data_IF_028122320904
#
_entry.id   IF_028122320904
#
_cell.length_a   1.000
_cell.length_b   1.000
_cell.length_c   1.000
_cell.angle_alpha   90.00
_cell.angle_beta   90.00
_cell.angle_gamma   90.00
#
_symmetry.space_group_name_H-M   'P 1'
#
loop_
_entity.id
_entity.type
_entity.pdbx_description
1 polymer ?
#
# COMPACT_ATOMS: atom_id res chain seq x y z
N UNK A 1 21.97 -10.45 30.14
CA UNK A 1 21.35 -8.96 29.49
C UNK A 1 21.82 -8.79 28.22
N UNK A 2 21.37 -9.13 27.00
CA UNK A 2 21.77 -8.64 25.92
C UNK A 2 21.14 -7.63 25.23
N UNK A 3 21.48 -6.80 24.10
CA UNK A 3 21.26 -6.26 23.60
C UNK A 3 20.65 -6.64 21.89
N UNK A 4 19.70 -6.35 21.71
CA UNK A 4 18.75 -6.94 20.45
C UNK A 4 18.49 -5.38 19.24
N UNK A 5 18.91 -5.13 18.08
CA UNK A 5 18.42 -3.98 17.37
C UNK A 5 17.20 -4.76 16.32
N UNK A 6 16.06 -3.73 16.40
CA UNK A 6 15.07 -4.19 15.59
C UNK A 6 14.77 -2.77 15.10
N UNK A 7 14.92 -2.95 13.32
CA UNK A 7 14.06 -2.50 12.26
C UNK A 7 13.21 -2.72 11.95
N UNK A 8 12.28 -2.05 11.23
CA UNK A 8 11.08 -1.96 10.07
C UNK A 8 11.59 -1.39 8.73
N UNK A 9 11.44 -1.94 8.03
CA UNK A 9 11.71 -1.05 6.57
C UNK A 9 10.32 -1.77 6.11
N UNK A 10 10.21 0.24 4.99
CA UNK A 10 9.39 0.05 4.27
C UNK A 10 9.86 -0.65 2.43
N UNK A 11 9.04 -1.50 1.44
CA UNK A 11 9.60 -1.73 0.35
C UNK A 11 9.85 -0.68 -0.16
N UNK A 12 10.88 -1.33 -1.08
CA UNK A 12 11.05 -0.47 -2.38
C UNK A 12 11.11 0.77 -3.12
N UNK A 13 11.16 2.18 -2.63
CA UNK A 13 11.38 3.07 -3.50
C UNK A 13 12.74 3.59 -2.91
N UNK A 14 13.78 4.08 -3.32
CA UNK A 14 15.07 4.99 -3.46
C UNK A 14 15.19 6.06 -1.84
N UNK A 15 13.86 6.42 -1.72
CA UNK A 15 13.55 7.40 -0.26
C UNK A 15 13.58 6.14 0.59
N UNK A 16 13.11 5.16 0.79
CA UNK A 16 12.93 4.36 1.96
C UNK A 16 14.62 3.98 2.28
N UNK A 17 15.04 3.24 0.84
CA UNK A 17 16.67 2.93 1.51
C UNK A 17 17.68 3.85 2.12
N UNK A 18 17.28 5.33 1.97
CA UNK A 18 17.86 6.13 2.93
C UNK A 18 17.40 5.90 4.25
N UNK A 19 15.73 5.83 4.19
CA UNK A 19 15.36 6.07 5.89
C UNK A 19 15.69 4.75 6.55
N UNK A 20 16.04 3.74 6.33
CA UNK A 20 16.67 2.87 6.47
C UNK A 20 18.41 2.56 7.23
N UNK A 21 19.14 3.17 5.94
CA UNK A 21 20.24 3.73 6.39
C UNK A 21 20.64 4.70 7.93
N UNK A 22 19.49 5.59 7.51
CA UNK A 22 19.42 7.13 8.65
C UNK A 22 18.79 5.90 10.29
N UNK A 23 17.88 5.12 9.80
CA UNK A 23 17.79 4.30 11.24
C UNK A 23 19.41 3.68 11.75
N UNK A 24 19.69 2.88 11.01
CA UNK A 24 21.09 2.30 11.23
C UNK A 24 22.47 3.20 11.86
N UNK A 25 22.02 4.26 10.98
CA UNK A 25 23.25 5.23 11.85
C UNK A 25 22.52 5.86 13.02
N UNK A 26 21.32 6.29 13.40
CA UNK A 26 21.30 7.04 14.45
C UNK A 26 21.38 5.56 15.88
N UNK A 27 20.84 4.66 15.40
CA UNK A 27 21.26 3.41 16.45
C UNK A 27 22.11 3.16 16.48
N UNK A 28 23.49 3.04 15.34
CA UNK A 28 24.70 2.72 15.57
C UNK A 28 25.38 4.06 16.31
N UNK A 29 25.17 5.34 16.15
CA UNK A 29 26.04 6.14 16.73
C UNK A 29 25.39 6.23 18.47
N UNK A 30 23.85 5.69 18.85
CA UNK A 30 23.51 5.37 20.19
C UNK A 30 24.14 4.38 20.95
N UNK A 31 24.31 3.26 19.84
CA UNK A 31 25.29 2.01 20.96
C UNK A 31 26.54 2.53 20.89
N UNK A 32 27.35 3.42 20.11
CA UNK A 32 28.30 3.89 20.28
C UNK A 32 28.65 4.64 21.44
N UNK A 33 27.56 5.73 21.15
CA UNK A 33 27.73 7.07 22.58
C UNK A 33 27.96 5.79 24.22
N UNK A 34 26.95 5.01 24.08
CA UNK A 34 26.85 3.99 25.44
C UNK A 34 27.78 2.80 25.64
N UNK A 35 28.82 2.91 24.40
CA UNK A 35 29.68 1.53 24.58
C UNK A 35 28.46 0.42 24.64
N UNK A 36 27.10 0.14 24.34
CA UNK A 36 26.53 -1.19 24.32
C UNK A 36 27.15 -2.02 23.34
N UNK A 37 27.18 -3.13 23.55
CA UNK A 37 27.64 -4.49 22.49
C UNK A 37 26.27 -4.82 21.95
N UNK A 38 25.98 -5.13 21.14
CA UNK A 38 24.79 -5.30 20.36
C UNK A 38 24.82 -6.78 20.32
N UNK A 39 23.95 -8.02 20.64
CA UNK A 39 24.03 -8.96 20.02
C UNK A 39 23.93 -9.68 18.93
N UNK A 40 22.49 -8.50 18.24
CA UNK A 40 22.32 -9.31 17.14
C UNK A 40 21.13 -8.59 16.26
N UNK A 41 21.07 -8.18 14.84
CA UNK A 41 20.10 -7.35 14.49
C UNK A 41 18.94 -7.98 13.69
N UNK A 42 18.14 -7.53 13.35
CA UNK A 42 16.61 -7.99 13.35
C UNK A 42 15.73 -6.95 12.39
N UNK A 43 15.19 -7.60 11.52
CA UNK A 43 14.74 -6.35 10.39
C UNK A 43 13.38 -6.95 9.77
N UNK A 44 12.48 -6.47 9.42
CA UNK A 44 11.36 -6.74 9.19
C UNK A 44 10.78 -5.64 7.36
N UNK A 45 10.86 -6.38 6.58
CA UNK A 45 10.43 -5.67 5.22
C UNK A 45 9.08 -5.30 5.06
N UNK A 46 9.05 -4.12 5.07
CA UNK A 46 7.08 -3.84 5.47
C UNK A 46 7.04 -3.95 3.66
N UNK A 47 5.73 -4.83 4.15
CA UNK A 47 4.66 -5.60 2.90
C UNK A 47 4.22 -3.87 2.51
N UNK A 48 4.52 -3.74 0.85
CA UNK A 48 4.19 -2.87 0.03
C UNK A 48 2.69 -2.07 0.39
N UNK A 49 3.14 -0.66 0.79
CA UNK A 49 1.99 0.11 1.43
C UNK A 49 0.92 0.50 -0.07
N UNK A 50 0.55 -0.85 -0.63
CA UNK A 50 -0.49 -0.49 -2.19
C UNK A 50 -1.50 -1.31 -1.49
N UNK A 51 -2.43 -0.43 -0.60
CA UNK A 51 -3.84 -0.95 -0.67
C UNK A 51 -4.29 -2.46 -0.05
N UNK A 52 -4.50 -2.39 0.91
CA UNK A 52 -5.16 -2.47 2.01
C UNK A 52 -5.53 -1.83 3.50
N UNK A 53 -6.86 -1.38 3.47
CA UNK A 53 -6.99 -0.31 4.14
C UNK A 53 -7.91 -1.27 5.32
N UNK A 54 -7.84 -2.44 5.03
CA UNK A 54 -8.61 -3.57 6.04
C UNK A 54 -7.55 -3.89 6.96
N UNK A 55 -8.33 -3.70 8.38
CA UNK A 55 -7.61 -3.67 10.01
C UNK A 55 -6.39 -4.68 9.93
N UNK A 56 -6.15 -5.73 9.03
CA UNK A 56 -5.57 -6.80 9.45
C UNK A 56 -4.31 -6.98 8.90
N UNK A 57 -3.24 -6.00 8.37
CA UNK A 57 -2.30 -5.53 8.17
C UNK A 57 -1.07 -5.47 8.97
N UNK A 58 -1.27 -5.30 10.19
CA UNK A 58 -0.60 -5.17 11.85
C UNK A 58 -0.30 -6.39 11.98
N UNK A 59 -0.81 -7.76 11.58
CA UNK A 59 -1.10 -9.04 12.59
C UNK A 59 0.95 -9.33 12.71
N UNK A 60 0.98 -9.35 13.73
CA UNK A 60 2.27 -10.06 14.51
C UNK A 60 3.26 -11.05 13.04
N UNK A 61 1.89 -11.85 13.38
CA UNK A 61 2.55 -13.08 12.67
C UNK A 61 2.75 -12.87 11.35
N UNK A 62 2.83 -11.61 10.44
CA UNK A 62 3.89 -11.15 9.68
C UNK A 62 4.96 -10.59 9.30
N UNK A 63 5.11 -10.69 10.61
CA UNK A 63 6.42 -9.97 11.04
C UNK A 63 7.73 -10.90 11.40
N UNK A 64 8.24 -11.61 10.59
CA UNK A 64 9.14 -12.79 10.79
C UNK A 64 10.07 -12.37 11.53
N UNK A 65 10.77 -11.00 11.46
CA UNK A 65 12.30 -10.55 11.99
C UNK A 65 11.62 -10.47 13.47
N UNK A 66 10.28 -9.47 13.90
CA UNK A 66 9.87 -9.33 15.58
C UNK A 66 9.52 -11.01 15.52
N UNK A 67 9.09 -11.41 15.37
CA UNK A 67 8.62 -13.16 16.15
C UNK A 67 10.31 -13.54 16.26
N UNK A 68 11.01 -13.91 15.43
CA UNK A 68 12.60 -14.54 15.08
C UNK A 68 12.72 -13.33 16.49
N UNK A 69 13.06 -12.45 16.69
CA UNK A 69 13.71 -11.60 18.00
C UNK A 69 12.96 -11.79 18.97
N UNK A 70 11.57 -12.24 19.44
CA UNK A 70 11.02 -12.23 20.61
C UNK A 70 11.02 -14.20 20.67
N UNK A 71 11.30 -14.59 19.77
CA UNK A 71 11.87 -16.24 20.09
C UNK A 71 13.42 -16.76 20.75
N UNK A 72 13.98 -15.41 20.45
CA UNK A 72 15.30 -15.55 20.46
C UNK A 72 15.83 -14.55 21.77
N UNK A 73 15.64 -13.36 22.26
CA UNK A 73 15.63 -12.39 22.99
C UNK A 73 15.31 -13.37 24.54
N UNK A 74 16.16 -13.39 25.59
CA UNK A 74 15.90 -13.97 26.89
C UNK A 74 15.09 -12.90 27.74
N UNK A 75 14.76 -13.33 28.85
CA UNK A 75 14.23 -12.71 30.19
C UNK A 75 15.09 -11.31 30.75
N UNK A 76 14.88 -10.12 30.44
CA UNK A 76 15.62 -9.10 30.76
C UNK A 76 16.76 -8.61 29.51
N UNK A 77 16.41 -8.74 28.85
CA UNK A 77 17.28 -8.58 27.19
C UNK A 77 16.38 -7.16 26.79
N UNK A 78 17.32 -6.34 26.08
CA UNK A 78 16.76 -4.91 25.36
C UNK A 78 16.74 -4.87 24.68
N UNK A 79 15.38 -4.40 23.52
CA UNK A 79 15.67 -4.00 22.32
C UNK A 79 15.97 -2.75 21.88
N UNK A 80 16.55 -2.53 21.20
CA UNK A 80 16.86 -0.92 20.48
C UNK A 80 16.36 -0.84 19.38
N UNK A 81 15.42 0.21 19.24
CA UNK A 81 14.68 0.94 18.24
C UNK A 81 15.01 2.22 18.18
N UNK A 82 14.96 2.75 16.95
CA UNK A 82 14.86 4.25 16.28
C UNK A 82 13.71 5.06 17.37
N UNK A 83 12.25 4.19 16.69
CA UNK A 83 11.30 5.10 17.46
C UNK A 83 10.33 3.99 17.96
N UNK A 84 9.44 4.06 18.55
CA UNK A 84 8.05 2.91 18.75
C UNK A 84 7.79 2.75 18.02
N UNK A 85 7.12 3.60 17.02
CA UNK A 85 6.35 3.41 15.67
C UNK A 85 7.06 2.19 15.18
N UNK A 86 8.05 1.96 15.07
CA UNK A 86 8.66 0.83 14.45
C UNK A 86 8.17 -0.52 14.84
N UNK A 87 7.79 -0.34 16.15
CA UNK A 87 7.31 -1.68 17.11
C UNK A 87 6.47 -1.57 16.84
N UNK A 88 5.18 -0.70 16.83
CA UNK A 88 3.85 -1.16 16.38
C UNK A 88 3.42 0.51 15.81
N UNK A 89 2.24 -0.16 14.59
CA UNK A 89 1.76 1.03 13.60
C UNK A 89 0.31 1.29 13.54
N UNK A 90 -0.40 0.34 14.49
CA UNK A 90 -1.72 0.28 14.86
C UNK A 90 -2.21 0.02 16.66
N UNK A 91 -2.75 1.05 17.43
CA UNK A 91 -3.44 0.58 18.15
C UNK A 91 -3.68 -0.52 19.25
N UNK A 92 -3.72 -1.44 18.17
CA UNK A 92 -4.33 -2.99 18.09
C UNK A 92 -2.83 -3.50 18.18
N UNK A 93 -1.98 -3.37 17.28
CA UNK A 93 -0.94 -3.87 17.54
C UNK A 93 0.39 -3.75 18.67
N UNK A 94 -0.45 -2.38 19.11
CA UNK A 94 0.56 -1.90 20.31
C UNK A 94 0.44 -2.56 21.36
N UNK A 95 -0.84 -3.01 21.61
CA UNK A 95 -1.31 -3.49 22.87
C UNK A 95 -0.82 -4.90 22.38
N UNK A 96 -1.09 -5.73 21.51
CA UNK A 96 -0.44 -7.16 21.24
C UNK A 96 0.78 -7.49 21.67
N UNK A 97 1.64 -6.71 20.90
CA UNK A 97 3.20 -6.34 20.92
C UNK A 97 3.53 -6.26 22.70
N UNK A 98 2.88 -4.96 22.89
CA UNK A 98 3.08 -4.71 24.60
C UNK A 98 2.64 -5.46 25.43
N UNK A 99 2.10 -6.34 25.58
CA UNK A 99 1.66 -7.95 25.97
C UNK A 99 3.11 -8.89 25.93
N UNK A 100 3.47 -9.23 24.74
CA UNK A 100 4.10 -10.26 24.20
C UNK A 100 5.66 -9.59 24.95
N UNK A 101 5.86 -8.45 25.27
CA UNK A 101 7.59 -7.98 25.67
C UNK A 101 7.23 -8.26 27.28
N UNK A 102 5.90 -7.17 27.72
CA UNK A 102 5.86 -7.31 29.00
C UNK A 102 6.03 -9.42 29.48
N UNK A 103 5.12 -9.99 28.92
CA UNK A 103 5.00 -11.32 29.03
C UNK A 103 6.55 -12.28 29.39
N UNK A 104 7.64 -11.35 28.54
CA UNK A 104 8.57 -12.36 28.14
C UNK A 104 10.00 -11.03 28.99
N UNK A 105 9.20 -10.27 29.56
CA UNK A 105 9.97 -9.35 30.72
C UNK A 105 11.48 -8.49 29.64
N UNK A 106 11.13 -8.29 28.54
CA UNK A 106 12.00 -7.44 27.60
C UNK A 106 11.58 -6.02 28.04
N UNK A 107 13.16 -5.11 27.73
CA UNK A 107 13.40 -3.71 27.58
C UNK A 107 13.06 -3.33 26.31
N UNK A 108 12.66 -2.03 26.80
CA UNK A 108 12.69 -1.47 24.75
C UNK A 108 13.48 -0.05 25.18
N UNK A 109 14.37 0.46 24.66
CA UNK A 109 15.03 1.55 24.15
C UNK A 109 14.71 2.04 22.77
N UNK A 110 14.07 3.20 22.76
CA UNK A 110 13.59 4.05 21.58
C UNK A 110 15.00 5.25 21.90
N UNK A 111 15.32 4.96 20.68
CA UNK A 111 16.68 5.96 20.02
C UNK A 111 16.19 7.88 20.09
N UNK A 112 14.62 8.38 19.99
CA UNK A 112 14.35 9.16 19.61
C UNK A 112 13.36 9.65 21.17
N UNK A 113 13.35 8.77 21.61
CA UNK A 113 12.85 8.90 23.07
C UNK A 113 13.64 8.03 24.17
N UNK A 114 15.03 8.21 24.20
CA UNK A 114 15.19 7.97 25.41
C UNK A 114 14.72 7.22 26.96
N UNK A 115 13.80 8.53 27.22
CA UNK A 115 13.32 7.91 28.65
C UNK A 115 11.98 7.25 28.57
N UNK A 116 11.35 6.67 27.44
CA UNK A 116 10.32 5.86 27.08
C UNK A 116 11.21 4.50 28.29
N UNK A 117 9.37 4.51 28.87
CA UNK A 117 9.54 3.20 29.99
C UNK A 117 8.04 2.17 29.75
N UNK A 118 8.81 1.23 28.85
CA UNK A 118 7.47 0.18 28.65
C UNK A 118 6.54 -0.47 30.46
N UNK A 119 7.80 -0.51 31.30
CA UNK A 119 6.89 -0.77 32.73
C UNK A 119 6.90 0.30 33.35
N UNK A 120 6.85 1.46 32.84
CA UNK A 120 6.57 2.48 33.76
C UNK A 120 5.05 2.35 34.63
N UNK A 121 5.00 2.76 35.96
CA UNK A 121 3.30 2.60 36.69
C UNK A 121 3.51 3.94 37.07
N UNK A 122 4.32 4.88 36.95
CA UNK A 122 3.84 6.32 37.21
C UNK A 122 2.99 6.90 36.15
N UNK A 123 1.60 7.16 36.88
CA UNK A 123 0.75 7.84 35.81
C UNK A 123 1.11 9.47 34.87
N UNK A 124 2.64 9.80 35.33
CA UNK A 124 2.76 11.10 34.94
C UNK A 124 3.01 10.48 33.59
N UNK A 125 4.26 9.52 33.75
CA UNK A 125 5.10 8.93 32.76
C UNK A 125 4.18 8.41 31.56
N UNK A 126 2.94 7.63 32.18
CA UNK A 126 2.66 7.36 31.24
C UNK A 126 1.62 8.09 30.45
N UNK A 127 1.12 9.19 30.88
CA UNK A 127 0.87 10.40 30.48
C UNK A 127 1.37 11.33 29.04
N UNK A 128 2.85 11.23 29.62
CA UNK A 128 3.40 12.09 28.76
C UNK A 128 4.42 10.76 27.64
N UNK A 129 4.46 9.86 27.89
CA UNK A 129 4.96 8.96 26.62
C UNK A 129 3.00 8.85 25.64
N UNK A 130 2.11 8.97 26.55
CA UNK A 130 0.53 9.11 25.35
C UNK A 130 0.93 10.14 24.84
N UNK A 131 1.46 11.75 25.49
CA UNK A 131 1.64 12.89 24.90
C UNK A 131 2.45 12.91 23.38
N UNK A 132 3.68 12.24 24.01
CA UNK A 132 4.66 12.11 23.02
C UNK A 132 4.34 11.46 21.60
N UNK A 133 3.58 10.23 21.49
CA UNK A 133 3.23 9.72 20.41
C UNK A 133 1.80 10.34 20.28
N UNK A 134 0.84 11.15 20.50
CA UNK A 134 0.25 11.57 20.20
C UNK A 134 0.51 12.95 19.43
N UNK A 135 2.03 13.39 19.59
CA UNK A 135 2.87 14.68 18.72
C UNK A 135 3.23 14.40 17.53
N UNK A 136 3.72 12.80 17.59
CA UNK A 136 4.19 12.23 16.15
C UNK A 136 3.24 11.71 15.40
N UNK A 137 2.47 11.61 15.94
CA UNK A 137 1.33 11.04 15.06
C UNK A 137 0.56 12.90 14.24
N UNK A 138 0.32 13.71 15.23
CA UNK A 138 -0.18 14.68 14.77
C UNK A 138 0.77 15.44 13.96
N UNK A 139 2.17 15.48 13.45
CA UNK A 139 2.84 15.93 12.79
C UNK A 139 3.25 15.05 11.11
N UNK A 140 2.78 13.81 11.18
CA UNK A 140 2.64 13.00 10.55
C UNK A 140 1.17 13.63 9.55
N UNK A 141 0.51 14.04 10.51
CA UNK A 141 -1.03 14.11 10.02
C UNK A 141 -0.80 15.55 9.21
N UNK A 142 -0.36 16.44 9.93
CA UNK A 142 0.24 17.93 9.31
C UNK A 142 1.37 18.04 7.91
N UNK A 143 1.98 17.09 8.04
CA UNK A 143 2.76 16.69 7.18
C UNK A 143 1.81 16.54 5.54
N UNK A 144 1.22 15.35 5.98
CA UNK A 144 0.40 14.32 5.17
C UNK A 144 -1.00 16.05 4.72
N UNK A 145 -1.36 16.83 5.09
CA UNK A 145 -2.22 17.51 4.90
C UNK A 145 -1.64 19.34 4.19
N UNK A 146 -0.17 19.14 4.61
CA UNK A 146 0.56 20.46 3.61
C UNK A 146 0.88 19.92 2.21
N UNK A 147 1.66 18.59 2.30
CA UNK A 147 1.45 18.22 0.88
C UNK A 147 0.38 18.02 0.60
N UNK A 148 -0.78 17.80 0.43
CA UNK A 148 -2.25 17.36 -0.13
C UNK A 148 -2.15 18.74 -0.61
N UNK A 149 -2.12 19.88 0.45
CA UNK A 149 -2.55 21.50 -0.25
C UNK A 149 -1.32 21.90 -1.23
N UNK A 150 -0.13 21.00 -1.16
CA UNK A 150 0.65 21.87 -2.10
C UNK A 150 0.66 21.23 -3.64
N UNK A 151 -0.37 19.90 -3.39
CA UNK A 151 -0.50 19.08 -4.65
C UNK A 151 -1.36 19.95 -4.96
N UNK A 152 -2.32 20.26 -4.59
CA UNK A 152 -3.94 20.88 -4.73
C UNK A 152 -3.24 22.15 -5.37
N UNK A 153 -2.64 23.22 -4.77
CA UNK A 153 -1.77 24.62 -5.22
C UNK A 153 -1.16 24.64 -7.10
N UNK A 154 -0.33 23.35 -6.55
CA UNK A 154 0.37 23.11 -7.73
C UNK A 154 -0.80 22.38 -9.06
N UNK A 155 -1.67 22.01 -8.67
CA UNK A 155 -2.73 21.79 -10.08
C UNK A 155 -3.34 22.94 -10.46
N UNK A 156 -3.84 23.90 -9.47
CA UNK A 156 -4.00 25.05 -9.63
C UNK A 156 -3.49 25.56 -10.59
N UNK A 157 -2.67 25.67 -10.97
CA UNK A 157 -1.49 26.40 -11.74
C UNK A 157 -1.26 26.23 -12.79
N UNK A 158 -1.93 25.06 -13.20
CA UNK A 158 -1.64 24.08 -14.64
C UNK A 158 -0.71 23.15 -14.84
N UNK A 159 -0.13 22.98 -13.85
CA UNK A 159 1.04 22.03 -13.30
C UNK A 159 0.63 20.21 -12.39
N UNK A 160 1.50 19.52 -13.51
CA UNK A 160 0.89 18.53 -12.69
C UNK A 160 1.57 18.37 -11.53
N UNK A 161 0.53 17.97 -10.46
CA UNK A 161 0.52 17.85 -9.19
C UNK A 161 2.29 16.87 -8.40
N UNK A 162 1.77 15.98 -8.58
CA UNK A 162 3.19 14.77 -8.25
C UNK A 162 2.72 13.44 -9.29
N UNK A 163 3.80 12.45 -9.14
CA UNK A 163 3.83 11.31 -9.36
C UNK A 163 4.47 10.53 -10.80
N UNK A 164 4.23 9.30 -11.49
CA UNK A 164 4.91 9.51 -12.71
C UNK A 164 3.76 9.83 -13.58
N UNK A 165 4.54 10.45 -14.96
CA UNK A 165 3.97 11.30 -16.19
C UNK A 165 3.44 9.81 -16.89
N UNK A 166 2.11 10.23 -17.48
CA UNK A 166 1.45 9.29 -18.13
C UNK A 166 1.96 8.83 -19.34
N UNK A 167 2.42 7.86 -20.12
CA UNK A 167 3.08 7.59 -21.20
C UNK A 167 3.07 8.46 -22.13
N UNK A 168 4.05 8.60 -22.98
CA UNK A 168 3.80 9.51 -23.86
C UNK A 168 4.35 11.21 -23.15
N UNK A 169 4.58 10.97 -21.89
CA UNK A 169 5.44 12.34 -21.35
C UNK A 169 6.69 11.67 -20.43
N UNK A 170 7.30 12.43 -20.31
CA UNK A 170 8.05 12.52 -18.76
C UNK A 170 8.71 13.48 -18.56
N UNK A 171 9.11 13.57 -17.19
CA UNK A 171 10.16 14.79 -16.26
C UNK A 171 11.29 15.26 -16.94
N UNK A 172 11.18 16.59 -17.22
CA UNK A 172 12.68 17.23 -17.61
C UNK A 172 12.52 18.15 -16.77
N UNK A 173 13.28 18.45 -15.74
CA UNK A 173 13.50 18.69 -14.00
C UNK A 173 11.70 19.03 -13.83
N UNK A 174 11.21 20.58 -13.39
CA UNK A 174 9.66 20.44 -12.95
C UNK A 174 8.88 20.91 -13.98
N UNK A 175 9.20 20.40 -15.37
CA UNK A 175 8.59 20.67 -16.33
C UNK A 175 7.88 19.02 -16.81
N UNK A 176 6.70 18.96 -17.41
CA UNK A 176 6.37 17.69 -17.92
C UNK A 176 6.40 18.09 -19.97
N UNK A 177 7.72 17.04 -20.23
CA UNK A 177 7.57 17.46 -21.56
C UNK A 177 7.04 15.91 -22.49
N UNK A 178 6.72 15.91 -24.03
CA UNK A 178 6.49 15.07 -24.78
C UNK A 178 7.78 13.79 -24.50
N UNK A 179 7.50 12.46 -24.38
CA UNK A 179 8.62 11.51 -24.76
C UNK A 179 8.43 10.86 -26.48
N UNK A 180 9.74 11.59 -26.76
CA UNK A 180 9.28 11.05 -28.10
C UNK A 180 9.60 9.28 -28.48
N UNK A 181 10.62 9.05 -27.24
CA UNK A 181 10.20 7.20 -27.68
C UNK A 181 8.86 6.43 -27.71
N UNK A 182 7.85 6.98 -26.08
CA UNK A 182 6.84 6.48 -25.74
C UNK A 182 5.02 7.04 -26.37
N UNK A 183 5.48 8.52 -26.87
CA UNK A 183 4.58 9.30 -26.84
C UNK A 183 3.59 8.47 -28.38
N UNK A 184 4.14 8.22 -29.79
CA UNK A 184 3.90 7.08 -30.59
C UNK A 184 3.01 6.26 -30.23
N UNK A 185 3.38 5.67 -29.59
CA UNK A 185 2.61 4.19 -28.49
C UNK A 185 1.00 4.40 -28.10
N UNK A 186 1.14 6.13 -27.65
CA UNK A 186 -0.25 6.43 -27.26
C UNK A 186 -1.19 7.22 -28.59
N UNK A 187 -0.40 7.48 -30.04
CA UNK A 187 -1.18 8.21 -30.87
C UNK A 187 -1.68 6.75 -31.62
N UNK A 188 -1.04 5.54 -31.30
CA UNK A 188 -1.76 4.15 -31.87
C UNK A 188 -2.61 3.57 -30.89
N UNK A 189 -2.50 3.92 -29.79
CA UNK A 189 -3.39 3.58 -29.03
C UNK A 189 -4.81 3.93 -29.24
N UNK A 190 -4.81 5.61 -29.37
CA UNK A 190 -6.40 6.24 -30.02
C UNK A 190 -6.44 5.47 -31.29
N UNK A 191 -5.82 5.70 -31.98
CA UNK A 191 -6.07 5.61 -33.79
C UNK A 191 -6.56 3.72 -33.65
N UNK A 192 -6.05 3.35 -33.03
CA UNK A 192 -6.37 1.40 -33.03
C UNK A 192 -6.94 1.18 -32.12
N UNK A 193 -7.83 2.44 -31.13
CA UNK A 193 -9.24 2.10 -30.51
C UNK A 193 -10.49 3.02 -31.44
N UNK A 194 -10.20 3.84 -31.79
CA UNK A 194 -11.24 4.22 -32.49
C UNK A 194 -11.93 3.22 -33.92
N UNK A 195 -10.41 2.59 -34.63
CA UNK A 195 -10.84 1.91 -35.78
C UNK A 195 -11.15 0.25 -35.06
N UNK A 196 -10.56 -0.21 -34.02
CA UNK A 196 -11.54 -1.74 -33.71
C UNK A 196 -12.63 -1.36 -32.78
N UNK A 197 -12.84 -0.55 -32.09
CA UNK A 197 -13.90 0.18 -30.90
C UNK A 197 -14.20 -0.76 -30.00
N UNK A 198 -12.69 -1.58 -29.74
CA UNK A 198 -12.79 -2.53 -28.48
C UNK A 198 -11.68 -2.46 -27.46
N UNK A 199 -11.42 -2.63 -26.70
CA UNK A 199 -10.31 -2.35 -26.00
C UNK A 199 -9.29 -3.62 -25.87
N UNK A 200 -10.36 -5.02 -26.28
CA UNK A 200 -9.28 -6.01 -25.90
C UNK A 200 -8.60 -6.26 -27.59
N UNK A 201 -9.35 -6.23 -28.58
CA UNK A 201 -8.44 -5.84 -29.63
C UNK A 201 -7.45 -4.92 -29.77
N UNK A 202 -7.61 -3.43 -29.35
CA UNK A 202 -6.63 -3.21 -29.89
C UNK A 202 -5.36 -3.33 -28.88
N UNK A 203 -5.08 -3.93 -27.43
CA UNK A 203 -4.00 -4.43 -27.09
C UNK A 203 -3.54 -5.12 -27.90
N UNK A 204 -4.02 -6.33 -28.08
CA UNK A 204 -3.98 -7.33 -29.11
C UNK A 204 -3.01 -6.73 -30.12
N UNK A 205 -3.19 -5.61 -31.01
CA UNK A 205 -2.60 -5.36 -32.25
C UNK A 205 -1.58 -4.32 -31.52
N UNK A 206 -1.49 -3.75 -30.09
CA UNK A 206 -0.49 -2.64 -30.02
C UNK A 206 0.55 -3.98 -29.38
N UNK A 207 0.70 -5.15 -28.73
CA UNK A 207 1.30 -6.33 -29.19
C UNK A 207 2.04 -6.62 -30.42
N UNK A 208 1.01 -7.07 -31.14
CA UNK A 208 1.77 -7.84 -32.44
C UNK A 208 2.23 -6.87 -33.58
N UNK A 209 1.91 -5.07 -32.59
CA UNK A 209 2.83 -3.97 -33.18
C UNK A 209 4.45 -3.73 -32.71
N UNK A 210 4.81 -4.68 -31.59
CA UNK A 210 5.52 -4.18 -30.28
C UNK A 210 5.74 -3.20 -29.38
N UNK A 211 4.15 -2.38 -29.03
CA UNK A 211 4.25 -1.49 -28.76
C UNK A 211 3.83 -2.29 -27.16
N UNK A 212 4.67 -1.70 -26.13
CA UNK A 212 4.38 -2.53 -24.70
C UNK A 212 4.89 -1.28 -23.81
N UNK A 213 4.05 -1.31 -22.61
CA UNK A 213 3.73 -0.56 -21.97
C UNK A 213 5.12 -0.04 -20.72
N UNK A 214 5.21 0.95 -20.06
CA UNK A 214 6.86 1.33 -19.37
C UNK A 214 7.47 0.53 -18.52
N UNK A 215 6.93 -0.93 -18.52
CA UNK A 215 7.17 -1.73 -17.67
C UNK A 215 7.65 -2.91 -18.55
N UNK A 216 7.24 -2.52 -19.80
CA UNK A 216 7.72 -3.67 -20.31
C UNK A 216 6.46 -5.23 -20.99
N UNK A 217 5.53 -4.34 -20.11
CA UNK A 217 4.20 -5.31 -20.31
C UNK A 217 3.31 -5.40 -21.26
N UNK A 218 2.25 -6.05 -21.63
CA UNK A 218 1.49 -6.33 -22.28
C UNK A 218 0.24 -5.11 -22.12
N UNK A 219 -0.70 -3.96 -22.45
CA UNK A 219 -1.64 -3.42 -21.80
C UNK A 219 -2.87 -4.30 -21.98
N UNK A 220 -3.23 -4.01 -20.64
CA UNK A 220 -4.55 -4.64 -20.23
C UNK A 220 -5.52 -3.64 -20.67
N UNK A 221 -6.74 -4.21 -20.74
CA UNK A 221 -7.97 -3.49 -21.12
C UNK A 221 -8.36 -2.35 -20.07
N UNK A 222 -7.97 -2.35 -18.79
CA UNK A 222 -7.88 -1.90 -18.17
C UNK A 222 -7.00 -0.69 -17.99
N UNK A 223 -5.78 -1.12 -18.26
CA UNK A 223 -5.20 0.26 -18.72
C UNK A 223 -4.66 0.96 -19.82
N UNK A 224 -5.44 0.57 -20.84
CA UNK A 224 -6.16 0.54 -22.24
C UNK A 224 -6.92 1.94 -22.08
N UNK A 225 -8.35 1.52 -20.75
CA UNK A 225 -9.39 2.19 -20.64
C UNK A 225 -8.96 3.83 -19.78
N UNK A 226 -7.86 3.28 -18.88
CA UNK A 226 -7.16 4.44 -18.15
C UNK A 226 -6.28 5.73 -19.10
N UNK A 227 -5.98 4.83 -19.76
CA UNK A 227 -5.40 5.86 -21.15
C UNK A 227 -6.48 6.57 -21.86
N UNK A 228 -7.41 6.11 -22.31
CA UNK A 228 -7.94 7.05 -23.17
C UNK A 228 -9.04 7.90 -22.45
N UNK A 229 -9.34 7.80 -21.39
CA UNK A 229 -10.45 8.39 -20.93
C UNK A 229 -9.47 9.85 -19.53
N UNK A 230 -8.29 9.27 -20.23
CA UNK A 230 -7.03 10.56 -19.18
C UNK A 230 -7.20 12.13 -19.72
N UNK A 231 -7.83 12.79 -19.04
CA UNK A 231 -7.70 14.72 -19.55
C UNK A 231 -6.33 14.78 -20.14
N UNK A 232 -5.31 14.64 -19.54
CA UNK A 232 -4.12 14.87 -19.16
C UNK A 232 -3.25 15.00 -21.30
N UNK A 233 -3.81 13.93 -21.74
CA UNK A 233 -3.43 13.84 -23.19
C UNK A 233 -3.76 15.62 -24.00
N UNK A 234 -5.21 15.90 -24.29
CA UNK A 234 -5.50 16.83 -23.98
C UNK A 234 -5.24 18.55 -23.50
N UNK A 235 -4.37 17.61 -22.93
CA UNK A 235 -3.26 19.11 -22.12
C UNK A 235 -4.37 19.90 -20.49
N UNK A 236 -5.48 19.14 -20.06
CA UNK A 236 -5.87 18.98 -18.90
C UNK A 236 -5.10 18.67 -17.56
N UNK A 237 -4.91 19.33 -16.82
CA UNK A 237 -4.30 18.97 -15.54
C UNK A 237 -5.92 18.49 -14.60
N UNK A 238 -6.02 17.44 -14.01
CA UNK A 238 -7.16 16.90 -13.20
C UNK A 238 -6.29 16.36 -11.81
N UNK A 239 -6.85 17.01 -10.91
CA UNK A 239 -6.61 16.14 -9.86
C UNK A 239 -7.36 16.62 -8.37
N UNK A 240 -8.17 15.89 -8.15
CA UNK A 240 -9.69 15.58 -6.97
C UNK A 240 -10.18 16.30 -7.55
N UNK A 241 -11.35 17.44 -7.39
CA UNK A 241 -12.25 18.40 -7.79
C UNK A 241 -11.46 19.93 -8.47
N UNK A 242 -10.03 19.68 -9.05
CA UNK A 242 -9.69 20.40 -9.64
C UNK A 242 -9.70 20.16 -10.92
N UNK A 243 -9.83 20.78 -11.83
CA UNK A 243 -9.79 20.57 -13.71
C UNK A 243 -9.32 22.00 -14.03
N UNK A 244 -7.99 21.66 -14.44
CA UNK A 244 -7.12 23.28 -15.16
C UNK A 244 -6.87 22.85 -16.55
N UNK A 245 -6.83 23.64 -17.32
CA UNK A 245 -5.88 23.70 -18.59
C UNK A 245 -3.93 23.88 -17.99
N UNK A 246 -3.31 22.76 -18.61
CA UNK A 246 -1.85 22.24 -18.23
C UNK A 246 -1.22 23.71 -18.61
N UNK A 247 0.32 23.45 -18.49
CA UNK A 247 1.19 24.05 -19.10
C UNK A 247 2.09 22.73 -20.33
N UNK A 248 1.49 21.66 -19.54
CA UNK A 248 2.41 20.63 -20.94
C UNK A 248 1.35 20.88 -22.34
N UNK A 249 1.95 20.37 -23.59
CA UNK A 249 1.74 20.40 -24.61
C UNK A 249 1.06 18.94 -24.82
N UNK A 250 -0.20 19.44 -25.47
CA UNK A 250 -1.33 18.29 -25.45
C UNK A 250 -0.70 16.88 -26.77
N UNK A 251 -1.24 16.00 -26.32
CA UNK A 251 -0.41 15.02 -27.52
C UNK A 251 -1.47 14.68 -28.29
N UNK A 252 -2.74 14.39 -27.87
CA UNK A 252 -3.74 14.05 -28.92
C UNK A 252 -4.90 15.25 -28.89
N UNK A 253 -5.36 15.39 -30.29
CA UNK A 253 -6.18 16.50 -30.59
C UNK A 253 -7.23 16.19 -29.56
N UNK A 254 -8.26 17.38 -29.03
CA UNK A 254 -9.58 17.14 -28.29
C UNK A 254 -10.42 16.10 -29.36
N UNK A 255 -10.89 16.87 -30.24
CA UNK A 255 -11.81 15.36 -31.42
C UNK A 255 -11.87 14.08 -31.18
N UNK A 256 -9.69 13.75 -31.16
CA UNK A 256 -9.85 12.33 -31.50
C UNK A 256 -10.16 11.97 -30.19
N UNK A 257 -9.91 12.46 -28.66
CA UNK A 257 -10.13 12.11 -27.50
C UNK A 257 -11.60 11.84 -27.25
N UNK A 258 -12.20 12.99 -27.53
CA UNK A 258 -14.25 13.24 -27.58
C UNK A 258 -14.72 11.84 -28.35
N UNK A 259 -14.17 11.70 -29.61
CA UNK A 259 -14.73 10.47 -30.40
C UNK A 259 -13.91 9.18 -30.13
N UNK A 260 -13.16 8.99 -29.09
CA UNK A 260 -12.69 7.92 -28.35
C UNK A 260 -13.27 7.57 -27.26
N UNK A 261 -13.68 8.53 -26.35
CA UNK A 261 -14.65 8.60 -25.07
C UNK A 261 -16.03 7.95 -25.69
N UNK A 262 -16.38 8.93 -26.45
CA UNK A 262 -17.62 8.56 -27.09
C UNK A 262 -17.84 7.21 -26.80
N UNK A 263 -16.85 6.32 -27.72
CA UNK A 263 -17.04 4.58 -27.99
C UNK A 263 -16.90 4.07 -26.93
N UNK A 264 -16.04 4.61 -25.90
CA UNK A 264 -15.99 3.85 -24.77
C UNK A 264 -17.27 3.82 -23.41
N UNK A 265 -18.17 5.13 -24.05
CA UNK A 265 -19.50 5.15 -22.69
C UNK A 265 -20.46 4.77 -23.53
N UNK A 266 -20.33 4.01 -24.96
CA UNK A 266 -21.65 3.77 -25.87
C UNK A 266 -21.95 2.35 -25.18
N UNK A 267 -23.35 2.59 -24.68
CA UNK A 267 -24.08 1.22 -24.00
C UNK A 267 -23.79 0.45 -24.79
N UNK A 268 -23.50 -1.03 -24.30
CA UNK A 268 -23.67 -2.24 -24.93
C UNK A 268 -25.10 -2.42 -24.62
N UNK A 269 -25.08 -2.48 -27.05
CA UNK A 269 -26.34 -3.07 -26.76
C UNK A 269 -26.53 -4.48 -25.93
N UNK A 270 -27.81 -4.69 -25.20
CA UNK A 270 -27.85 -6.16 -24.82
C UNK A 270 -28.40 -6.79 -25.33
N UNK A 271 -27.57 -7.79 -25.94
CA UNK A 271 -27.68 -8.99 -27.20
C UNK A 271 -28.87 -9.75 -27.00
N UNK A 272 -29.32 -9.48 -25.58
CA UNK A 272 -30.48 -10.43 -25.20
C UNK A 272 -31.62 -9.80 -24.26
N UNK A 273 -33.09 -9.54 -24.96
CA UNK A 273 -33.84 -9.05 -23.96
C UNK A 273 -34.11 -10.01 -22.77
N UNK A 274 -33.94 -9.07 -21.93
CA UNK A 274 -34.16 -10.03 -20.51
C UNK A 274 -35.63 -10.43 -20.92
N UNK A 275 -35.28 -11.77 -20.79
CA UNK A 275 -36.36 -12.69 -20.73
C UNK A 275 -36.88 -12.59 -18.93
N UNK A 276 -37.89 -12.15 -19.40
CA UNK A 276 -38.40 -11.78 -17.61
C UNK A 276 -38.71 -12.73 -17.02
N UNK A 277 -37.16 -13.21 -16.05
CA UNK A 277 -37.40 -14.70 -15.14
C UNK A 277 -38.88 -14.61 -14.58
N UNK A 278 -39.52 -15.27 -14.68
CA UNK A 278 -40.37 -15.42 -13.70
C UNK A 278 -39.34 -15.99 -12.35
N UNK A 279 -39.57 -15.22 -11.41
CA UNK A 279 -38.67 -15.51 -10.07
C UNK A 279 -39.46 -16.39 -10.05
N UNK A 280 -37.94 -17.87 -9.93
CA UNK A 280 -37.67 -19.06 -9.25
C UNK A 280 -37.24 -18.61 -8.52
N UNK A 281 -38.05 -18.98 -7.15
CA UNK A 281 -37.66 -18.39 -5.96
C UNK A 281 -36.64 -19.37 -5.43
N UNK A 282 -35.22 -19.20 -5.99
CA UNK A 282 -33.72 -20.56 -5.42
C UNK A 282 -34.63 -20.24 -3.92
N UNK A 283 -34.92 -21.51 -3.72
CA UNK A 283 -34.98 -22.35 -2.07
C UNK A 283 -33.67 -21.83 -1.27
N UNK A 284 -33.21 -21.37 -1.05
CA UNK A 284 -32.22 -21.29 0.13
C UNK A 284 -31.94 -22.16 0.81
N UNK A 285 -31.52 -23.13 0.82
CA UNK A 285 -31.49 -24.19 1.92
C UNK A 285 -31.19 -23.20 3.34
N UNK A 286 -31.86 -23.99 4.43
CA UNK A 286 -32.35 -23.31 6.08
C UNK A 286 -30.89 -23.29 6.09
N UNK A 287 -30.03 -22.31 6.44
CA UNK A 287 -28.69 -22.57 7.89
C UNK A 287 -29.19 -23.30 8.64
N UNK A 288 -27.87 -23.89 8.74
CA UNK A 288 -27.82 -25.12 9.85
C UNK A 288 -28.15 -24.59 11.15
N UNK A 289 -28.59 -25.10 12.09
CA UNK A 289 -28.58 -24.43 13.66
C UNK A 289 -27.35 -24.81 13.98
N UNK A 290 -27.02 -23.59 15.44
CA UNK A 290 -25.76 -23.73 15.92
C UNK A 290 -25.34 -24.98 16.34
N UNK A 291 -26.95 -25.91 16.85
CA UNK A 291 -26.90 -27.31 17.15
C UNK A 291 -26.29 -28.08 16.11
N UNK A 292 -26.83 -28.28 15.04
CA UNK A 292 -26.77 -28.82 13.28
C UNK A 292 -25.39 -29.20 13.61
N UNK A 293 -24.81 -27.58 13.67
CA UNK A 293 -22.99 -27.30 13.23
C UNK A 293 -22.74 -28.36 14.50
N UNK A 294 -22.61 -28.28 15.77
CA UNK A 294 -22.36 -28.86 16.14
C UNK A 294 -22.04 -30.43 16.70
N UNK A 295 -23.20 -31.03 16.21
CA UNK A 295 -23.93 -32.48 16.35
C UNK A 295 -22.67 -32.80 14.67
N UNK A 296 -22.75 -32.03 14.02
CA UNK A 296 -21.39 -32.59 12.34
C UNK A 296 -20.30 -32.11 13.06
N UNK A 297 -19.52 -31.63 13.76
CA UNK A 297 -18.11 -31.23 14.39
C UNK A 297 -17.91 -32.21 15.08
N UNK A 298 -18.43 -32.56 15.54
CA UNK A 298 -18.54 -33.77 17.11
C UNK A 298 -18.32 -35.16 16.28
N UNK A 299 -19.16 -35.18 15.03
CA UNK A 299 -19.60 -36.67 14.48
C UNK A 299 -18.62 -36.46 13.36
N UNK A 300 -17.93 -35.34 13.08
CA UNK A 300 -16.51 -35.94 12.45
C UNK A 300 -15.29 -35.48 13.22
N UNK A 301 -15.27 -35.34 14.22
CA UNK A 301 -14.30 -35.52 15.16
C UNK A 301 -14.21 -36.95 16.15
N UNK A 302 -15.42 -37.56 16.22
CA UNK A 302 -14.98 -39.20 16.21
C UNK A 302 -15.19 -39.98 15.19
N UNK A 303 -15.22 -39.46 13.85
CA UNK A 303 -15.18 -40.33 12.75
C UNK A 303 -13.50 -40.36 13.02
N UNK A 304 -12.89 -39.56 12.71
CA UNK A 304 -11.69 -39.26 13.02
C UNK A 304 -10.80 -40.02 13.87
N UNK A 305 -11.16 -39.59 15.04
CA UNK A 305 -10.64 -40.70 16.21
C UNK A 305 -10.68 -42.39 15.64
N UNK A 306 -11.93 -42.39 15.63
CA UNK A 306 -12.00 -44.14 14.87
C UNK A 306 -11.00 -44.78 13.71
N UNK A 307 -10.72 -43.59 12.96
CA UNK A 307 -10.01 -43.82 11.45
C UNK A 307 -8.28 -43.83 12.09
N UNK A 308 -7.79 -43.37 13.27
CA UNK A 308 -6.48 -42.84 13.78
C UNK A 308 -6.22 -44.26 14.72
N UNK A 309 -7.52 -45.08 15.02
CA UNK A 309 -7.62 -46.70 15.89
C UNK A 309 -7.58 -47.55 15.04
N UNK A 310 -7.79 -47.34 13.88
CA UNK A 310 -7.59 -48.88 12.80
C UNK A 310 -6.34 -48.52 12.13
N UNK A 311 -5.33 -47.88 12.19
CA UNK A 311 -4.36 -47.83 11.45
C UNK A 311 -3.06 -48.16 12.27
#
# INVERSE_FOLDING_TARGET
>A
MAYWVYMRVSTRTQAEKNSTENQREGINKYVADHNITVAGEFSDEGVSGAIDRTADDDAIYKREGLIELLGTANEGDTIIVQNTSRLWRSDTAKVLIRRELMKSKLHVISVDNPDYDLYTKDPVEMLMNGIMEMLDEYEKMNIAIKLARGRVARARTGNKPCGTCPIGYKWVGNEVKIDAETAPTVCEIFRLYIETRSLRRTGRELTARGHLSNQGNEFSDMSLKKIIQNDFYIGVVTHGTVKVEGHHKPLIEKEVWDEANAILHRPRATKHPKQEMTATVRYRKPRKTPEELVAEIEAKAAARKAAEQTA
#
